data_IF_022619722807
#
_entry.id   IF_022619722807
#
_cell.length_a   1.000
_cell.length_b   1.000
_cell.length_c   1.000
_cell.angle_alpha   90.00
_cell.angle_beta   90.00
_cell.angle_gamma   90.00
#
_symmetry.space_group_name_H-M   'P 1'
#
loop_
_entity.id
_entity.type
_entity.pdbx_description
1 polymer ?
#
# COMPACT_ATOMS: atom_id res chain seq x y z
N UNK A 1 -4.73 18.53 0.01
CA UNK A 1 -5.71 17.96 0.83
C UNK A 1 -7.17 18.65 1.31
N UNK A 2 -7.83 18.07 1.64
CA UNK A 2 -9.53 19.06 1.90
C UNK A 2 -9.19 19.61 3.78
N UNK A 3 -9.43 21.11 3.85
CA UNK A 3 -8.98 21.56 5.34
C UNK A 3 -9.82 20.81 6.41
N UNK A 4 -11.25 20.57 5.80
CA UNK A 4 -12.04 20.12 7.23
C UNK A 4 -11.90 18.49 6.54
N UNK A 5 -11.67 17.99 6.43
CA UNK A 5 -11.32 16.73 6.34
C UNK A 5 -10.58 15.50 6.69
N UNK A 6 -10.34 14.65 7.15
CA UNK A 6 -9.46 13.32 7.60
C UNK A 6 -9.12 12.28 6.39
N UNK A 7 -8.17 12.22 5.71
CA UNK A 7 -7.34 10.94 4.94
C UNK A 7 -7.67 9.52 5.59
N UNK A 8 -7.74 8.53 4.90
CA UNK A 8 -7.26 7.28 5.91
C UNK A 8 -6.74 6.50 4.56
N UNK A 9 -6.25 5.45 5.74
CA UNK A 9 -5.82 4.09 4.73
C UNK A 9 -6.46 2.82 5.22
N UNK A 10 -6.53 1.76 4.36
CA UNK A 10 -7.19 0.44 4.83
C UNK A 10 -6.07 -0.45 4.04
N UNK A 11 -5.65 -1.11 3.97
CA UNK A 11 -5.62 -2.88 3.03
C UNK A 11 -6.83 -3.66 3.16
N UNK A 12 -6.84 -4.16 1.79
CA UNK A 12 -8.21 -5.07 1.62
C UNK A 12 -7.43 -6.72 1.96
N UNK A 13 -8.60 -7.56 2.68
CA UNK A 13 -9.96 -7.55 2.49
C UNK A 13 -10.52 -6.72 3.61
N UNK A 14 -10.93 -5.29 3.53
CA UNK A 14 -11.70 -4.69 4.71
C UNK A 14 -11.89 -5.51 5.68
N UNK A 15 -12.98 -6.64 5.27
CA UNK A 15 -13.82 -7.34 6.52
C UNK A 15 -12.89 -7.85 7.29
N UNK A 16 -11.42 -7.98 7.71
CA UNK A 16 -10.36 -8.79 8.03
C UNK A 16 -9.52 -7.75 8.68
N UNK A 17 -9.56 -6.06 8.11
CA UNK A 17 -8.62 -5.20 8.65
C UNK A 17 -9.34 -4.56 10.19
N UNK A 18 -7.59 -4.67 10.79
CA UNK A 18 -8.08 -4.64 12.05
C UNK A 18 -7.13 -3.18 12.48
N UNK A 19 -7.06 -2.40 11.34
CA UNK A 19 -5.80 -1.48 11.81
C UNK A 19 -6.36 -0.19 10.70
N UNK A 20 -6.47 0.83 11.00
CA UNK A 20 -6.70 2.21 10.37
C UNK A 20 -5.61 2.98 10.38
N UNK A 21 -5.21 3.81 9.13
CA UNK A 21 -4.29 4.68 9.12
C UNK A 21 -5.07 6.22 8.74
N UNK A 22 -5.18 7.36 10.17
CA UNK A 22 -5.66 8.57 9.64
C UNK A 22 -4.65 9.41 9.25
N UNK A 23 -4.74 10.65 8.64
CA UNK A 23 -3.96 12.01 8.45
C UNK A 23 -4.94 12.66 8.43
N UNK A 24 -3.98 14.32 8.61
CA UNK A 24 -4.71 15.31 8.35
C UNK A 24 -4.32 16.59 8.40
N UNK A 25 -4.60 17.31 7.83
CA UNK A 25 -3.73 18.60 7.69
C UNK A 25 -3.86 19.61 9.50
N UNK A 26 -2.51 19.90 9.45
CA UNK A 26 -2.25 21.28 10.82
C UNK A 26 -4.13 21.94 11.09
N UNK A 27 -4.71 22.30 10.22
CA UNK A 27 -5.68 23.03 10.26
C UNK A 27 -7.33 22.36 9.92
N UNK A 28 -7.08 21.06 10.38
CA UNK A 28 -8.32 20.30 10.11
C UNK A 28 -8.75 20.49 12.00
N UNK A 29 -9.85 20.70 11.96
CA UNK A 29 -10.64 20.87 13.10
C UNK A 29 -10.36 19.99 14.48
N UNK A 30 -10.34 19.51 15.34
CA UNK A 30 -9.94 18.66 16.35
C UNK A 30 -11.56 17.91 16.65
N UNK A 31 -12.54 18.26 16.20
CA UNK A 31 -13.95 17.91 16.04
C UNK A 31 -14.22 16.95 14.91
N UNK A 32 -13.82 17.05 13.96
CA UNK A 32 -13.59 16.58 12.54
C UNK A 32 -12.56 15.15 12.88
N UNK A 33 -11.51 15.70 13.49
CA UNK A 33 -10.06 14.15 13.94
C UNK A 33 -11.03 13.39 15.13
N UNK A 34 -11.51 13.97 16.00
CA UNK A 34 -12.04 13.56 16.82
C UNK A 34 -13.56 12.29 16.21
N UNK A 35 -13.72 12.97 15.57
CA UNK A 35 -14.91 12.03 14.70
C UNK A 35 -14.72 10.69 13.49
N UNK A 36 -13.88 11.29 13.12
CA UNK A 36 -12.90 9.84 12.20
C UNK A 36 -12.28 8.74 13.34
N UNK A 37 -11.51 9.32 14.48
CA UNK A 37 -10.91 8.42 15.10
C UNK A 37 -12.50 7.36 16.00
N UNK A 38 -13.54 8.21 16.52
CA UNK A 38 -14.89 7.59 16.82
C UNK A 38 -15.85 6.56 16.27
N UNK A 39 -15.56 6.95 15.05
CA UNK A 39 -16.48 6.21 13.72
C UNK A 39 -15.35 4.64 13.80
N UNK A 40 -14.03 5.06 13.25
CA UNK A 40 -13.12 3.63 12.98
C UNK A 40 -13.22 2.63 14.36
N UNK A 41 -12.93 3.59 15.82
CA UNK A 41 -12.82 2.30 16.96
C UNK A 41 -13.72 1.82 16.75
N UNK A 42 -15.54 2.44 16.52
CA UNK A 42 -16.72 2.13 16.98
C UNK A 42 -16.72 0.79 16.11
N UNK A 43 -15.90 0.62 14.83
CA UNK A 43 -16.09 -0.55 13.98
C UNK A 43 -14.97 -1.32 14.64
N UNK A 44 -14.20 -1.12 16.12
CA UNK A 44 -13.76 -2.58 16.43
C UNK A 44 -12.06 -2.06 15.86
N UNK A 45 -11.59 -1.38 15.25
CA UNK A 45 -10.25 -1.04 14.61
C UNK A 45 -9.23 -0.58 15.32
N UNK A 46 -8.44 -0.50 15.43
CA UNK A 46 -7.21 -0.06 15.93
C UNK A 46 -6.81 1.62 14.61
N UNK A 47 -6.99 2.71 15.67
CA UNK A 47 -6.62 3.87 15.05
C UNK A 47 -5.06 4.54 14.95
N UNK A 48 -4.83 4.80 13.97
CA UNK A 48 -2.76 5.15 14.81
C UNK A 48 -3.09 6.43 13.20
N UNK A 49 -2.76 7.53 13.90
CA UNK A 49 -2.45 8.67 13.35
C UNK A 49 -0.83 8.84 13.02
N UNK A 50 -1.03 8.97 11.29
CA UNK A 50 0.51 9.55 10.78
C UNK A 50 0.67 10.55 10.12
N UNK A 51 1.38 11.32 9.65
CA UNK A 51 1.58 12.07 9.53
C UNK A 51 1.78 12.04 7.46
N UNK A 52 0.74 12.75 6.92
CA UNK A 52 -0.01 12.86 5.25
C UNK A 52 1.25 12.83 4.70
N UNK A 53 1.21 11.45 3.79
CA UNK A 53 2.51 11.06 2.44
C UNK A 53 1.28 9.44 1.46
N UNK A 54 2.05 9.58 0.26
CA UNK A 54 1.07 8.56 -0.55
C UNK A 54 1.26 7.44 0.40
N UNK A 55 0.22 6.70 0.41
CA UNK A 55 -0.37 5.05 1.08
C UNK A 55 0.23 5.50 2.82
N UNK A 56 0.35 6.38 3.20
CA UNK A 56 0.39 6.53 4.60
C UNK A 56 1.85 5.59 5.20
N UNK A 57 2.17 4.85 6.14
CA UNK A 57 2.65 3.95 6.53
C UNK A 57 2.53 2.52 5.74
N UNK A 58 2.02 1.96 6.42
CA UNK A 58 1.49 0.95 5.56
C UNK A 58 1.75 0.44 4.34
N UNK A 59 0.44 1.46 3.68
CA UNK A 59 0.42 1.39 2.24
C UNK A 59 1.38 1.60 1.85
N UNK A 60 2.18 2.86 2.31
CA UNK A 60 4.01 2.83 1.27
C UNK A 60 4.53 1.71 1.84
N UNK A 61 4.59 1.20 2.53
CA UNK A 61 5.72 -0.21 2.82
C UNK A 61 4.67 -1.08 1.82
N UNK A 62 3.88 -1.72 2.35
CA UNK A 62 3.37 -2.84 1.45
C UNK A 62 3.36 -2.57 -0.38
N UNK A 63 3.34 -1.50 -0.63
CA UNK A 63 3.34 -0.69 -2.48
C UNK A 63 4.57 -1.11 -2.45
N UNK A 64 5.46 -1.14 -1.83
CA UNK A 64 6.80 -1.10 -1.94
C UNK A 64 7.73 -2.22 -2.12
N UNK A 65 7.02 -3.19 -1.15
CA UNK A 65 7.40 -4.66 -0.92
C UNK A 65 6.82 -5.45 -2.23
N UNK A 66 5.61 -5.03 -3.01
CA UNK A 66 5.35 -5.52 -3.92
C UNK A 66 5.76 -4.89 -4.99
N UNK A 67 6.49 -3.52 -5.28
CA UNK A 67 7.36 -2.96 -6.37
C UNK A 67 8.52 -3.86 -6.74
N UNK A 68 9.21 -3.94 -5.11
CA UNK A 68 10.30 -4.96 -5.22
C UNK A 68 9.95 -6.34 -5.62
N UNK A 69 9.04 -6.65 -5.21
CA UNK A 69 8.87 -8.05 -5.92
C UNK A 69 8.42 -8.20 -7.59
N UNK A 70 8.19 -7.13 -8.11
CA UNK A 70 7.85 -6.98 -9.29
C UNK A 70 9.41 -6.37 -10.03
N UNK A 71 10.57 -6.29 -9.32
CA UNK A 71 11.78 -6.22 -9.38
C UNK A 71 12.20 -7.67 -9.97
N UNK A 72 12.25 -8.37 -8.70
CA UNK A 72 12.92 -9.51 -8.92
C UNK A 72 12.48 -10.70 -9.41
N UNK A 73 11.03 -10.36 -10.17
CA UNK A 73 10.44 -11.41 -10.81
C UNK A 73 10.82 -11.03 -12.52
N UNK A 74 11.10 -9.23 -12.62
CA UNK A 74 11.25 -8.77 -14.17
C UNK A 74 12.99 -8.61 -14.77
N UNK A 75 13.58 -9.15 -13.15
CA UNK A 75 15.21 -9.72 -13.37
C UNK A 75 15.34 -11.36 -13.50
N UNK A 76 14.20 -11.55 -12.93
CA UNK A 76 14.48 -13.05 -13.57
C UNK A 76 15.18 -13.50 -11.93
N UNK A 77 15.36 -12.98 -10.92
CA UNK A 77 15.66 -13.69 -10.08
C UNK A 77 15.09 -14.83 -9.23
N UNK A 78 13.39 -14.88 -9.50
CA UNK A 78 12.53 -16.09 -9.25
C UNK A 78 11.56 -15.69 -9.72
N UNK A 79 10.41 -17.21 -9.38
CA UNK A 79 8.81 -16.30 -9.81
C UNK A 79 8.30 -16.00 -9.34
N UNK A 80 7.42 -15.95 -8.92
CA UNK A 80 5.68 -15.25 -8.26
C UNK A 80 5.68 -15.89 -7.32
N UNK A 81 5.74 -17.45 -7.50
CA UNK A 81 5.46 -18.22 -6.25
C UNK A 81 7.04 -17.93 -5.52
N UNK A 82 8.44 -18.64 -6.22
CA UNK A 82 9.10 -17.79 -5.09
C UNK A 82 9.20 -16.88 -3.95
N UNK A 83 9.21 -15.96 -4.71
CA UNK A 83 8.63 -14.75 -4.32
C UNK A 83 7.66 -14.58 -2.55
N UNK A 84 6.33 -15.30 -3.13
CA UNK A 84 5.30 -14.80 -2.01
C UNK A 84 6.01 -16.27 -1.14
N UNK A 85 6.69 -17.14 -1.63
CA UNK A 85 7.12 -18.12 -0.29
C UNK A 85 8.21 -17.66 0.28
N UNK A 86 9.12 -17.12 0.24
CA UNK A 86 10.24 -15.97 0.29
C UNK A 86 9.86 -15.71 1.77
N UNK A 87 8.34 -14.54 1.44
CA UNK A 87 7.87 -13.61 2.31
C UNK A 87 6.85 -14.50 3.49
N UNK A 88 6.44 -15.66 3.26
CA UNK A 88 5.33 -16.64 4.16
C UNK A 88 6.16 -17.19 5.08
N UNK A 89 7.02 -18.36 4.38
CA UNK A 89 7.66 -18.88 4.67
C UNK A 89 8.69 -18.93 5.55
N UNK A 90 9.72 -18.05 4.88
CA UNK A 90 10.99 -17.43 5.66
C UNK A 90 10.88 -16.37 6.59
N UNK A 91 9.64 -15.31 6.68
CA UNK A 91 9.49 -14.35 6.98
C UNK A 91 8.00 -14.26 8.03
N UNK A 92 7.45 -15.25 7.65
CA UNK A 92 5.99 -15.54 8.19
C UNK A 92 4.97 -14.51 8.06
N UNK A 93 4.99 -13.91 6.79
CA UNK A 93 3.95 -12.73 7.24
C UNK A 93 2.61 -13.71 6.11
N UNK A 94 1.71 -13.67 6.65
CA UNK A 94 0.49 -14.01 6.58
C UNK A 94 0.23 -14.18 5.06
N UNK A 95 0.72 -13.17 4.33
CA UNK A 95 0.83 -13.14 2.87
C UNK A 95 2.25 -12.46 2.19
N UNK A 96 1.92 -13.23 1.26
CA UNK A 96 3.46 -12.94 0.05
C UNK A 96 2.88 -11.34 -0.78
N UNK A 97 4.15 -10.54 -1.07
CA UNK A 97 4.18 -9.32 -2.15
C UNK A 97 3.12 -9.87 -3.23
N UNK A 98 3.19 -10.70 -3.91
CA UNK A 98 2.56 -11.05 -5.42
C UNK A 98 0.77 -10.61 -4.92
N UNK A 99 0.35 -11.86 -3.68
CA UNK A 99 -0.70 -11.81 -3.58
C UNK A 99 -1.39 -10.51 -2.55
N UNK A 100 -0.69 -9.98 -1.82
CA UNK A 100 -0.58 -8.31 -1.63
C UNK A 100 -1.03 -7.56 -2.80
N UNK A 101 -0.17 -7.17 -4.04
CA UNK A 101 -0.43 -6.81 -4.62
C UNK A 101 -1.81 -6.75 -5.87
N UNK A 102 -2.29 -8.85 -5.86
CA UNK A 102 -3.41 -8.81 -6.04
C UNK A 102 -4.35 -8.36 -5.39
N UNK A 103 -4.53 -8.47 -4.08
CA UNK A 103 -6.13 -8.05 -3.30
C UNK A 103 -5.73 -6.66 -2.83
N UNK A 104 -4.87 -5.48 -2.99
CA UNK A 104 -4.97 -4.11 -3.50
C UNK A 104 -5.50 -3.57 -4.59
N UNK A 105 -5.06 -4.35 -5.78
CA UNK A 105 -5.48 -4.04 -6.98
C UNK A 105 -3.22 -3.22 -7.87
N UNK A 106 -3.05 -3.81 -8.68
CA UNK A 106 -1.80 -3.32 -9.02
C UNK A 106 -1.86 -1.80 -9.50
N UNK A 107 -3.09 -1.54 -9.88
CA UNK A 107 -3.63 0.33 -10.60
C UNK A 107 -2.45 1.04 -8.92
N UNK A 108 -3.63 0.45 -7.89
CA UNK A 108 -3.22 1.10 -6.89
C UNK A 108 -1.87 1.28 -6.00
N UNK A 109 -1.08 0.25 -6.41
CA UNK A 109 -0.08 0.40 -5.98
C UNK A 109 0.92 1.08 -6.97
N UNK A 110 0.85 1.00 -8.17
CA UNK A 110 1.34 1.71 -9.21
C UNK A 110 0.82 3.40 -8.55
N UNK A 111 -0.09 3.84 -8.21
CA UNK A 111 -0.25 5.08 -8.38
C UNK A 111 0.69 5.52 -7.29
N UNK A 112 0.38 4.92 -5.43
CA UNK A 112 1.17 4.87 -4.59
C UNK A 112 2.23 5.10 -4.87
N UNK A 113 2.93 4.39 -5.49
CA UNK A 113 5.04 4.38 -5.92
C UNK A 113 5.26 5.56 -7.00
N UNK A 114 3.93 6.01 -7.93
CA UNK A 114 4.04 7.22 -8.38
C UNK A 114 4.18 8.68 -7.70
N UNK A 115 3.08 8.37 -6.81
CA UNK A 115 2.95 9.44 -5.97
C UNK A 115 3.88 9.69 -5.15
N UNK A 116 5.03 8.74 -4.32
CA UNK A 116 6.16 8.75 -4.10
C UNK A 116 7.34 9.35 -4.47
N UNK A 117 7.18 8.58 -5.94
CA UNK A 117 8.21 9.53 -7.09
C UNK A 117 7.98 10.67 -6.84
N UNK A 118 6.24 11.56 -7.13
CA UNK A 118 6.43 12.48 -7.84
C UNK A 118 6.97 13.64 -6.23
N UNK A 119 6.43 13.10 -5.27
CA UNK A 119 6.74 13.98 -4.31
C UNK A 119 8.57 14.23 -3.50
N UNK A 120 8.99 13.21 -4.40
CA UNK A 120 10.06 13.21 -3.34
C UNK A 120 11.01 12.96 -4.66
N UNK A 121 10.89 12.38 -6.09
CA UNK A 121 12.41 12.35 -7.00
C UNK A 121 13.69 11.50 -7.05
N UNK A 122 13.34 10.50 -5.66
CA UNK A 122 13.93 9.67 -5.12
C UNK A 122 14.10 8.60 -6.23
N UNK A 123 15.52 7.72 -6.58
CA UNK A 123 15.24 6.23 -7.07
C UNK A 123 14.76 5.34 -6.41
N UNK A 124 14.85 5.23 -5.06
CA UNK A 124 14.13 3.88 -4.56
C UNK A 124 12.70 4.13 -5.03
N UNK A 125 12.26 5.33 -5.39
CA UNK A 125 10.73 5.12 -5.68
C UNK A 125 10.50 4.88 -7.04
N UNK A 126 11.38 4.79 -7.72
CA UNK A 126 10.87 4.04 -9.03
C UNK A 126 10.02 2.98 -9.21
N UNK A 127 9.00 3.38 -9.66
CA UNK A 127 7.95 1.64 -10.16
C UNK A 127 8.88 1.10 -11.26
N UNK A 128 8.76 -0.51 -10.68
CA UNK A 128 9.19 -1.27 -11.75
C UNK A 128 8.86 -1.78 -13.05
N UNK A 129 9.19 -1.86 -14.35
CA UNK A 129 9.01 -1.92 -15.80
C UNK A 129 7.67 -3.09 -15.47
N UNK A 130 7.98 -4.21 -14.62
CA UNK A 130 6.96 -4.92 -14.66
C UNK A 130 5.66 -5.17 -14.16
N UNK A 131 5.60 -4.13 -13.06
CA UNK A 131 4.61 -3.65 -12.59
C UNK A 131 3.44 -2.09 -13.55
N UNK A 132 4.62 -1.10 -14.07
CA UNK A 132 4.27 -0.47 -15.31
C UNK A 132 3.18 -1.83 -16.25
N UNK A 133 4.21 -2.82 -17.21
CA UNK A 133 3.70 -3.51 -17.75
C UNK A 133 2.44 -4.02 -17.46
N UNK A 134 2.22 -5.10 -16.01
CA UNK A 134 1.18 -5.40 -15.29
C UNK A 134 0.03 -4.41 -15.27
N UNK A 135 -0.04 -2.85 -14.99
CA UNK A 135 -1.23 -2.41 -14.83
C UNK A 135 -1.56 -2.19 -16.38
N UNK A 136 -1.01 -1.40 -17.40
CA UNK A 136 -1.00 -1.43 -18.44
C UNK A 136 -2.06 -2.49 -19.52
N UNK A 137 -1.68 -4.04 -18.98
CA UNK A 137 -2.02 -4.99 -19.65
C UNK A 137 -3.17 -5.52 -19.41
N UNK A 138 -3.50 -4.87 -17.75
CA UNK A 138 -4.46 -5.59 -16.92
C UNK A 138 -3.75 -7.44 -16.73
N UNK A 139 -2.65 -7.40 -16.61
CA UNK A 139 -2.00 -8.53 -15.75
C UNK A 139 -1.24 -8.78 -14.82
N UNK A 140 -1.70 -9.66 -14.06
CA UNK A 140 -0.55 -10.33 -12.73
C UNK A 140 0.78 -10.22 -12.97
N UNK A 141 1.49 -9.91 -12.14
CA UNK A 141 3.00 -9.91 -12.26
C UNK A 141 3.73 -10.87 -12.26
N UNK A 142 2.60 -12.86 -12.46
CA UNK A 142 3.48 -13.76 -12.43
C UNK A 142 3.23 -14.40 -14.09
N UNK A 143 2.30 -13.69 -14.77
CA UNK A 143 1.34 -13.94 -15.76
C UNK A 143 2.50 -13.91 -17.11
N UNK A 144 3.36 -13.87 -17.25
CA UNK A 144 4.86 -13.75 -18.24
C UNK A 144 5.10 -14.96 -18.38
#
# INVERSE_FOLDING_TARGET
GEPEACGFNLLPPLGEARLVELTRLPSTPDATTAAAERFFSSLGMVVEWVEDAPGLVLGRIVCQLVNEAAFAIGEGVGSANDVDAGLTLGLNHPRGPVAWGRTIGLDHVLATIDGLWEERREERYRAAPLLRRAVATGSGLGDG
#
